data_IF_539559573051
#
_entry.id   IF_539559573051
#
_cell.length_a   1.000
_cell.length_b   1.000
_cell.length_c   1.000
_cell.angle_alpha   90.00
_cell.angle_beta   90.00
_cell.angle_gamma   90.00
#
_symmetry.space_group_name_H-M   'P 1'
#
loop_
_entity.id
_entity.type
_entity.pdbx_description
1 polymer ?
#
# COMPACT_ATOMS: atom_id res chain seq x y z
N UNK A 1 -3.24 -23.33 -4.90
CA UNK A 1 -2.24 -22.35 -5.21
C UNK A 1 -2.43 -21.35 -4.47
N UNK A 2 -0.58 -21.15 -4.06
CA UNK A 2 0.07 -20.52 -3.24
C UNK A 2 -0.56 -19.07 -3.53
N UNK A 3 -0.81 -18.10 -2.47
CA UNK A 3 -1.30 -17.01 -2.39
C UNK A 3 -0.40 -16.27 -2.70
N UNK A 4 0.26 -15.15 -3.46
CA UNK A 4 1.35 -14.90 -3.68
C UNK A 4 1.20 -13.04 -2.67
N UNK A 5 -0.23 -13.12 -2.58
CA UNK A 5 -0.47 -11.32 -2.29
C UNK A 5 -0.48 -11.55 -0.65
N UNK A 6 -0.62 -13.08 0.13
CA UNK A 6 -0.51 -12.79 1.33
C UNK A 6 1.31 -13.66 1.96
N UNK A 7 1.77 -12.92 2.88
CA UNK A 7 2.74 -14.10 3.58
C UNK A 7 2.14 -15.25 4.43
N UNK A 8 3.17 -15.27 5.16
CA UNK A 8 2.71 -16.51 6.00
C UNK A 8 1.63 -16.63 7.33
N UNK A 9 1.39 -15.81 7.54
CA UNK A 9 0.80 -14.85 8.47
C UNK A 9 -0.76 -14.30 8.08
N UNK A 10 -0.95 -14.25 6.90
CA UNK A 10 -1.73 -14.07 6.30
C UNK A 10 -2.21 -12.27 6.28
N UNK A 11 -1.03 -11.71 6.47
CA UNK A 11 -0.99 -9.78 6.43
C UNK A 11 -0.56 -9.74 4.63
N UNK A 12 -0.92 -8.87 4.06
CA UNK A 12 -0.63 -8.37 2.64
C UNK A 12 0.66 -8.07 2.48
N UNK A 13 1.64 -8.49 1.24
CA UNK A 13 3.37 -8.59 0.98
C UNK A 13 3.27 -7.86 -0.47
N UNK A 14 1.81 -8.47 -1.27
CA UNK A 14 2.34 -8.13 -2.70
C UNK A 14 0.55 -7.95 -3.18
N UNK A 15 0.35 -6.72 -3.67
CA UNK A 15 -0.88 -6.37 -4.30
C UNK A 15 -0.69 -6.59 -5.68
N UNK A 16 -1.73 -7.24 -6.30
CA UNK A 16 -1.48 -7.83 -7.36
C UNK A 16 -3.22 -7.76 -8.18
N UNK A 17 -3.77 -8.50 -7.19
CA UNK A 17 -5.30 -7.83 -7.46
C UNK A 17 -6.19 -7.80 -6.19
N UNK A 18 -7.57 -7.43 -6.41
CA UNK A 18 -8.71 -7.68 -4.96
C UNK A 18 -9.00 -8.73 -4.71
N UNK A 19 -8.76 -9.91 -5.86
CA UNK A 19 -9.75 -10.84 -5.78
C UNK A 19 -8.58 -12.26 -5.17
N UNK A 20 -9.49 -12.15 -4.59
CA UNK A 20 -8.39 -13.53 -2.81
C UNK A 20 -7.70 -13.04 -1.93
N UNK A 21 -8.08 -11.09 -1.50
CA UNK A 21 -8.27 -10.59 -0.77
C UNK A 21 -9.57 -10.60 -0.12
N UNK A 22 -9.26 -10.48 2.05
CA UNK A 22 -10.95 -10.18 2.59
C UNK A 22 -10.86 -8.84 2.34
N UNK A 23 -12.31 -8.57 2.91
CA UNK A 23 -12.55 -7.32 2.58
C UNK A 23 -12.16 -6.24 4.24
N UNK A 24 -11.79 -6.85 5.22
CA UNK A 24 -10.89 -6.42 6.46
C UNK A 24 -9.68 -5.41 5.64
N UNK A 25 -8.51 -6.46 4.67
CA UNK A 25 -7.49 -5.90 4.17
C UNK A 25 -7.81 -5.05 3.31
N UNK A 26 -8.55 -5.04 2.52
CA UNK A 26 -8.87 -3.55 1.52
C UNK A 26 -9.28 -2.26 2.35
N UNK A 27 -10.56 -2.39 3.30
CA UNK A 27 -10.40 -1.87 4.34
C UNK A 27 -9.59 -1.22 5.01
N UNK A 28 -8.86 -1.69 5.84
CA UNK A 28 -7.18 -1.00 6.43
C UNK A 28 -6.72 -0.46 5.76
N UNK A 29 -6.42 -0.81 4.29
CA UNK A 29 -5.84 0.15 3.23
C UNK A 29 -6.39 1.52 3.28
N UNK A 30 -7.79 1.14 3.16
CA UNK A 30 -9.01 3.18 2.70
C UNK A 30 -8.78 3.89 4.14
N UNK A 31 -8.86 3.20 5.28
CA UNK A 31 -8.54 3.27 6.47
C UNK A 31 -7.02 3.87 6.84
N UNK A 32 -6.05 3.64 6.36
CA UNK A 32 -4.47 4.28 6.52
C UNK A 32 -4.52 5.33 5.60
N UNK A 33 -4.96 5.15 4.05
CA UNK A 33 -4.98 6.20 3.11
C UNK A 33 -5.91 7.89 3.82
N UNK A 34 -7.24 7.19 4.60
CA UNK A 34 -7.82 8.39 4.89
C UNK A 34 -7.02 9.34 5.84
N UNK A 35 -6.58 8.86 6.72
CA UNK A 35 -4.96 9.45 7.56
C UNK A 35 -4.22 9.88 7.00
N UNK A 36 -3.95 9.76 6.22
CA UNK A 36 -2.85 10.96 5.38
C UNK A 36 -3.47 12.17 4.58
N UNK A 37 -5.15 12.05 4.34
CA UNK A 37 -5.60 13.03 3.35
C UNK A 37 -6.00 14.07 4.60
N UNK A 38 -6.00 14.03 5.61
CA UNK A 38 -6.16 14.98 6.48
C UNK A 38 -5.08 15.74 7.01
N UNK A 39 -4.04 14.94 6.49
CA UNK A 39 -2.36 15.52 7.22
C UNK A 39 -1.98 16.47 5.93
N UNK A 40 -2.79 16.51 4.95
CA UNK A 40 -2.82 17.63 3.60
C UNK A 40 -2.45 19.08 3.93
N UNK A 41 -3.37 19.62 4.83
CA UNK A 41 -3.53 21.07 5.51
C UNK A 41 -2.35 21.49 5.83
N UNK A 42 -1.49 20.38 6.87
CA UNK A 42 -0.30 20.87 7.86
C UNK A 42 0.78 20.45 6.97
N UNK A 43 1.85 21.39 5.96
CA UNK A 43 3.21 21.33 5.39
C UNK A 43 3.30 19.41 6.26
N UNK A 44 3.74 18.66 5.25
CA UNK A 44 3.74 17.56 5.87
C UNK A 44 4.77 17.61 6.28
N UNK A 45 5.24 17.01 7.52
CA UNK A 45 6.29 16.86 8.72
C UNK A 45 6.83 15.90 7.56
N UNK A 46 8.08 15.58 7.18
CA UNK A 46 8.58 14.27 6.59
C UNK A 46 8.30 13.04 7.07
N UNK A 47 7.66 12.68 6.92
CA UNK A 47 7.32 11.03 7.77
C UNK A 47 8.08 9.93 7.45
N UNK A 48 9.24 9.58 8.37
CA UNK A 48 10.29 8.67 8.53
C UNK A 48 10.28 7.48 7.58
N UNK A 49 8.99 7.39 7.32
CA UNK A 49 8.40 5.67 7.23
C UNK A 49 9.42 4.84 6.79
N UNK A 50 9.50 5.76 4.82
CA UNK A 50 10.06 5.22 4.21
C UNK A 50 11.91 5.82 4.23
N UNK A 51 12.45 6.09 5.38
CA UNK A 51 13.86 6.35 5.30
C UNK A 51 14.58 5.14 4.97
N UNK A 52 15.50 5.27 4.29
CA UNK A 52 16.50 3.82 3.76
C UNK A 52 15.76 3.36 3.10
N UNK A 53 14.81 3.42 2.48
CA UNK A 53 13.52 2.22 1.87
C UNK A 53 14.16 3.08 -0.21
N UNK A 54 14.41 2.04 -1.09
CA UNK A 54 14.29 2.69 -2.40
C UNK A 54 12.99 2.44 -3.31
N UNK A 55 11.93 3.04 -3.50
CA UNK A 55 10.72 2.57 -4.44
C UNK A 55 11.29 2.88 -5.81
N UNK A 56 10.46 2.40 -6.76
CA UNK A 56 10.90 2.18 -8.36
C UNK A 56 9.36 1.86 -8.96
N UNK A 57 8.90 3.14 -9.43
CA UNK A 57 8.34 2.61 -11.03
C UNK A 57 9.12 1.88 -11.78
N UNK A 58 8.44 0.83 -12.41
CA UNK A 58 8.43 0.07 -13.80
C UNK A 58 7.16 0.16 -14.71
N UNK A 59 7.49 0.73 -15.19
CA UNK A 59 5.75 1.13 -16.61
C UNK A 59 6.94 0.04 -17.59
N UNK A 60 6.20 -0.75 -18.58
CA UNK A 60 6.56 -0.67 -19.75
C UNK A 60 5.84 -0.19 -20.64
N UNK A 61 4.72 0.74 -20.37
CA UNK A 61 3.25 2.10 -20.81
C UNK A 61 3.30 3.11 -20.01
N UNK A 62 3.05 4.13 -20.89
CA UNK A 62 2.85 5.47 -20.27
C UNK A 62 2.23 5.27 -19.55
N UNK A 63 2.26 5.74 -18.25
CA UNK A 63 1.35 6.09 -16.85
C UNK A 63 1.58 7.61 -16.14
N UNK A 64 0.44 8.63 -15.74
CA UNK A 64 0.63 9.61 -15.38
C UNK A 64 0.13 9.87 -14.25
#
# INVERSE_FOLDING_TARGET
MNNLQLNSQGKLKHFLSIDGLSPDILTEILDTAESFTSMSKQQVKKVPLLRGKTIVNLFFENST
#
